data_IF_783256348186
#
_entry.id   IF_783256348186
#
_cell.length_a   1.000
_cell.length_b   1.000
_cell.length_c   1.000
_cell.angle_alpha   90.00
_cell.angle_beta   90.00
_cell.angle_gamma   90.00
#
_symmetry.space_group_name_H-M   'P 1'
#
loop_
_entity.id
_entity.type
_entity.pdbx_description
1 polymer ?
#
# COMPACT_ATOMS: atom_id res chain seq x y z
N UNK A 1 -1.43 2.92 10.21
CA UNK A 1 -1.24 3.08 8.38
C UNK A 1 -1.93 3.06 7.24
N UNK A 2 -2.82 2.74 7.47
CA UNK A 2 -4.26 2.68 6.73
C UNK A 2 -5.02 4.04 6.65
N UNK A 3 -5.03 4.30 8.11
CA UNK A 3 -6.05 5.70 7.90
C UNK A 3 -4.83 7.01 7.82
N UNK A 4 -3.47 6.87 7.64
CA UNK A 4 -3.05 8.23 7.40
C UNK A 4 -2.82 7.62 5.97
N UNK A 5 -2.61 6.77 5.37
CA UNK A 5 -2.60 6.63 3.74
C UNK A 5 -3.93 7.07 2.65
N UNK A 6 -5.06 6.54 3.64
CA UNK A 6 -6.54 7.49 3.12
C UNK A 6 -6.60 8.85 3.20
N UNK A 7 -5.83 9.63 4.36
CA UNK A 7 -5.78 10.90 4.34
C UNK A 7 -4.52 11.72 3.31
N UNK A 8 -3.78 10.95 3.23
CA UNK A 8 -2.52 11.01 2.19
C UNK A 8 -3.35 11.36 0.87
N UNK A 9 -3.40 10.25 0.55
CA UNK A 9 -4.15 9.76 -0.89
C UNK A 9 -5.50 10.69 -1.56
N UNK A 10 -6.46 11.00 -0.07
CA UNK A 10 -7.29 11.87 -0.88
C UNK A 10 -7.28 13.48 -0.56
N UNK A 11 -6.50 13.73 -0.20
CA UNK A 11 -5.86 15.29 0.47
C UNK A 11 -4.49 15.77 -0.30
N UNK A 12 -3.98 15.12 -0.49
CA UNK A 12 -2.84 14.75 -1.07
C UNK A 12 -2.19 14.59 -2.17
N UNK A 13 -3.37 13.99 -3.14
CA UNK A 13 -2.88 12.42 -4.49
C UNK A 13 -1.26 12.77 -4.94
N UNK A 14 -0.84 14.27 -5.20
CA UNK A 14 -0.05 14.19 -5.75
C UNK A 14 1.60 13.42 -5.02
N UNK A 15 1.41 13.81 -3.69
CA UNK A 15 2.52 13.41 -2.32
C UNK A 15 2.37 11.76 -1.96
N UNK A 16 1.21 11.37 -2.15
CA UNK A 16 0.41 9.73 -1.96
C UNK A 16 1.31 9.39 -3.34
N UNK A 17 0.82 9.92 -4.29
CA UNK A 17 1.48 9.44 -5.87
C UNK A 17 3.41 9.01 -5.74
N UNK A 18 3.75 10.13 -5.66
CA UNK A 18 5.45 10.46 -5.24
C UNK A 18 5.65 9.33 -4.32
N UNK A 19 5.30 8.90 -3.10
CA UNK A 19 5.64 8.63 -2.48
C UNK A 19 5.30 6.44 -2.59
N UNK A 20 4.34 6.21 -3.24
CA UNK A 20 4.26 4.92 -3.75
C UNK A 20 4.11 4.58 -5.19
N UNK A 21 4.46 5.35 -6.16
CA UNK A 21 4.55 4.89 -7.29
C UNK A 21 6.14 5.10 -7.58
N UNK A 22 6.78 4.07 -8.99
CA UNK A 22 8.29 4.26 -9.00
C UNK A 22 8.77 5.75 -9.33
N UNK A 23 10.48 5.84 -9.24
CA UNK A 23 10.67 7.02 -9.21
C UNK A 23 10.69 7.40 -11.02
N UNK A 24 11.07 6.28 -11.84
CA UNK A 24 10.95 6.81 -13.16
C UNK A 24 9.43 7.63 -13.52
N UNK A 25 8.54 6.87 -12.49
CA UNK A 25 7.35 7.92 -13.17
C UNK A 25 6.75 8.75 -12.50
N UNK A 26 6.91 8.81 -11.22
CA UNK A 26 6.61 10.03 -10.23
C UNK A 26 7.69 11.19 -10.75
N UNK A 27 8.86 11.56 -11.06
CA UNK A 27 9.55 12.57 -11.13
C UNK A 27 9.15 13.28 -12.62
N UNK A 28 9.04 13.00 -13.87
CA UNK A 28 8.33 13.50 -14.61
C UNK A 28 6.97 14.33 -14.36
N UNK A 29 6.21 13.42 -13.66
CA UNK A 29 4.91 13.91 -13.48
C UNK A 29 4.36 15.05 -12.52
N UNK A 30 5.49 14.92 -11.61
CA UNK A 30 5.74 16.26 -10.52
C UNK A 30 6.41 17.02 -11.28
N UNK A 31 7.13 17.04 -12.10
CA UNK A 31 7.81 18.28 -13.32
C UNK A 31 6.62 19.10 -14.23
N UNK A 32 5.70 18.47 -14.48
CA UNK A 32 4.65 18.88 -15.62
C UNK A 32 3.60 19.64 -14.52
N UNK A 33 3.15 18.91 -13.12
CA UNK A 33 1.91 19.64 -12.48
C UNK A 33 2.75 20.63 -11.36
N UNK A 34 2.75 21.47 -12.33
CA UNK A 34 2.91 22.92 -11.54
C UNK A 34 1.99 23.48 -11.16
N UNK A 35 0.65 23.04 -11.22
CA UNK A 35 -0.68 23.60 -10.72
C UNK A 35 -1.31 23.07 -9.46
N UNK A 36 -1.90 23.89 -8.62
CA UNK A 36 -2.38 23.83 -7.15
C UNK A 36 -3.13 22.67 -7.27
N UNK A 37 -3.79 22.53 -8.27
CA UNK A 37 -5.28 21.33 -8.51
C UNK A 37 -4.51 20.32 -9.18
N UNK A 38 -5.24 18.74 -8.43
CA UNK A 38 -5.11 17.74 -9.19
C UNK A 38 -6.30 17.44 -10.20
N UNK A 39 -5.72 17.07 -11.49
CA UNK A 39 -6.01 16.59 -12.50
C UNK A 39 -7.43 15.65 -11.70
N UNK A 40 -8.56 15.87 -12.41
CA UNK A 40 -9.70 15.38 -12.00
C UNK A 40 -10.06 13.89 -11.60
N UNK A 41 -9.25 13.11 -12.59
CA UNK A 41 -9.16 11.82 -12.74
C UNK A 41 -8.15 11.07 -11.91
N UNK A 42 -7.03 11.82 -11.17
CA UNK A 42 -5.99 11.64 -10.46
C UNK A 42 -7.02 11.50 -9.14
N UNK A 43 -7.40 12.98 -8.53
CA UNK A 43 -8.50 13.17 -7.90
C UNK A 43 -9.17 11.68 -7.24
N UNK A 44 -10.10 11.55 -8.74
CA UNK A 44 -10.90 10.55 -8.64
C UNK A 44 -10.16 9.18 -8.22
N UNK A 45 -9.43 8.32 -9.09
CA UNK A 45 -8.59 7.58 -8.66
C UNK A 45 -8.06 7.60 -7.22
N UNK A 46 -7.36 8.45 -6.56
CA UNK A 46 -7.00 8.75 -5.70
C UNK A 46 -7.82 8.64 -4.23
N UNK A 47 -9.25 8.90 -4.46
CA UNK A 47 -10.30 9.25 -3.56
C UNK A 47 -10.80 7.87 -3.51
N UNK A 48 -10.97 6.71 -4.92
CA UNK A 48 -11.48 5.58 -4.16
C UNK A 48 -9.99 4.97 -4.11
N UNK A 49 -8.58 4.78 -3.83
CA UNK A 49 -7.69 4.30 -3.03
C UNK A 49 -8.00 4.45 -1.50
N UNK A 50 -8.11 6.20 -1.12
CA UNK A 50 -8.30 6.22 -0.27
C UNK A 50 -9.73 5.33 0.87
N UNK A 51 -10.71 5.38 0.23
CA UNK A 51 -12.11 4.85 0.38
C UNK A 51 -11.76 3.32 0.80
N UNK A 52 -10.52 2.43 -0.10
CA UNK A 52 -10.42 0.98 0.09
C UNK A 52 -9.44 1.17 1.42
N UNK A 53 -8.76 2.33 1.72
CA UNK A 53 -7.82 2.67 2.51
C UNK A 53 -8.88 2.67 4.16
N UNK A 54 -10.20 3.40 4.03
CA UNK A 54 -10.88 3.37 4.89
C UNK A 54 -11.47 2.19 5.51
N UNK A 55 -12.31 1.78 3.82
CA UNK A 55 -12.49 0.43 4.01
C UNK A 55 -12.15 -0.66 4.81
N UNK A 56 -10.48 -1.14 4.22
CA UNK A 56 -10.05 -1.51 5.07
C UNK A 56 -9.87 -1.73 6.52
N UNK A 57 -9.74 -0.46 7.51
CA UNK A 57 -9.54 0.30 8.21
C UNK A 57 -10.53 -0.43 9.45
N UNK A 58 -11.73 -0.31 8.63
CA UNK A 58 -13.04 -0.31 9.29
C UNK A 58 -13.22 -2.15 9.38
N UNK A 59 -12.71 -2.73 8.81
CA UNK A 59 -12.69 -4.35 8.60
C UNK A 59 -11.67 -4.58 9.38
N UNK A 60 -10.52 -3.75 10.03
CA UNK A 60 -9.77 -4.06 10.97
C UNK A 60 -10.27 -4.19 12.04
N UNK A 61 -10.53 -2.97 12.25
CA UNK A 61 -11.29 -2.56 13.94
C UNK A 61 -12.67 -3.43 14.06
N UNK A 62 -13.57 -4.00 13.20
CA UNK A 62 -14.43 -4.55 13.40
C UNK A 62 -14.16 -6.33 13.55
N UNK A 63 -13.36 -6.92 12.97
CA UNK A 63 -12.57 -8.19 13.64
C UNK A 63 -11.60 -8.21 14.50
N UNK A 64 -10.86 -7.23 14.80
CA UNK A 64 -10.31 -6.92 16.10
C UNK A 64 -11.65 -7.14 17.41
N UNK A 65 -12.64 -6.75 17.43
CA UNK A 65 -13.60 -6.45 18.20
C UNK A 65 -14.79 -7.32 18.06
N UNK A 66 -15.26 -8.08 17.32
CA UNK A 66 -16.26 -9.12 17.07
C UNK A 66 -15.56 -10.10 17.13
N UNK A 67 -14.36 -10.69 17.12
CA UNK A 67 -14.08 -12.36 16.85
C UNK A 67 -12.64 -12.25 17.53
N UNK A 68 -12.50 -13.52 18.65
CA UNK A 68 -10.97 -13.97 18.82
C UNK A 68 -10.62 -15.04 18.29
N UNK A 69 -11.79 -15.80 17.05
CA UNK A 69 -11.20 -16.82 16.96
C UNK A 69 -10.23 -16.97 15.31
N UNK A 70 -9.53 -17.61 15.71
CA UNK A 70 -8.07 -17.67 14.89
C UNK A 70 -8.29 -17.84 13.50
N UNK A 71 -9.12 -18.68 13.26
CA UNK A 71 -9.76 -19.39 11.86
C UNK A 71 -9.73 -17.65 11.29
N UNK A 72 -11.14 -16.94 11.75
CA UNK A 72 -10.84 -16.20 11.29
C UNK A 72 -10.19 -14.89 10.77
N UNK A 73 -9.31 -14.71 11.91
CA UNK A 73 -7.82 -14.34 11.37
C UNK A 73 -6.88 -14.68 10.68
N UNK A 74 -6.51 -15.38 10.58
CA UNK A 74 -6.00 -16.41 9.33
C UNK A 74 -6.48 -15.86 7.86
N UNK A 75 -8.33 -16.32 7.33
CA UNK A 75 -8.64 -15.31 6.47
C UNK A 75 -8.34 -13.52 6.05
N UNK A 76 -8.88 -13.20 6.96
CA UNK A 76 -8.52 -12.27 6.86
C UNK A 76 -7.08 -11.57 6.45
N UNK A 77 -6.05 -11.91 7.34
CA UNK A 77 -4.59 -12.27 7.21
C UNK A 77 -4.02 -12.13 5.50
N UNK A 78 -4.88 -13.88 5.29
CA UNK A 78 -4.45 -14.24 4.05
C UNK A 78 -5.30 -12.94 2.81
N UNK A 79 -6.35 -12.46 2.72
CA UNK A 79 -6.73 -11.74 2.44
C UNK A 79 -6.10 -10.40 1.87
N UNK A 80 -5.30 -9.86 3.36
CA UNK A 80 -4.00 -8.88 3.42
C UNK A 80 -3.31 -9.00 2.28
N UNK A 81 -2.77 -10.47 2.39
CA UNK A 81 -1.21 -11.19 1.47
C UNK A 81 -1.42 -10.73 0.46
N UNK A 82 -2.91 -11.09 -0.67
CA UNK A 82 -3.36 -11.32 -1.68
C UNK A 82 -3.34 -9.65 -2.48
N UNK A 83 -3.43 -8.72 -1.28
CA UNK A 83 -3.59 -7.40 -1.43
C UNK A 83 -2.43 -6.46 -1.40
N UNK A 84 -1.39 -7.11 -0.65
CA UNK A 84 0.11 -7.05 -0.44
C UNK A 84 0.91 -7.24 -2.27
N UNK A 85 0.52 -8.94 -2.33
CA UNK A 85 0.83 -8.80 -3.78
C UNK A 85 0.75 -8.23 -4.69
N UNK A 86 -0.62 -7.58 -5.24
CA UNK A 86 -1.57 -6.68 -6.11
C UNK A 86 -0.66 -5.18 -5.85
N UNK A 87 -0.20 -4.55 -4.92
CA UNK A 87 0.77 -3.54 -4.91
C UNK A 87 1.91 -3.97 -5.32
N UNK A 88 2.70 -5.22 -5.09
CA UNK A 88 4.42 -5.07 -5.69
C UNK A 88 3.75 -5.42 -6.97
N UNK A 89 3.20 -6.39 -7.47
CA UNK A 89 2.54 -6.29 -9.11
C UNK A 89 2.22 -5.51 -10.06
N UNK A 90 1.29 -4.19 -9.29
CA UNK A 90 1.60 -2.92 -9.67
C UNK A 90 2.76 -2.19 -9.89
N UNK A 91 3.73 -2.61 -8.86
CA UNK A 91 4.79 -1.46 -9.40
C UNK A 91 5.20 -2.20 -9.99
N UNK A 92 5.82 -3.82 -10.33
CA UNK A 92 6.25 -4.25 -11.30
C UNK A 92 6.00 -3.86 -12.99
N UNK A 93 4.52 -4.18 -12.65
CA UNK A 93 3.84 -3.54 -14.14
C UNK A 93 4.15 -1.99 -14.48
N UNK A 94 4.59 -1.64 -13.70
CA UNK A 94 4.85 0.56 -14.10
C UNK A 94 6.54 0.44 -14.42
N UNK A 95 7.06 -0.31 -13.83
CA UNK A 95 8.72 -0.16 -14.37
C UNK A 95 9.21 -1.52 -13.54
N UNK A 96 9.32 -2.53 -14.69
CA UNK A 96 9.70 -3.96 -14.21
C UNK A 96 11.37 -3.78 -14.31
N UNK A 97 12.05 -2.58 -14.83
CA UNK A 97 13.20 -2.84 -14.95
C UNK A 97 14.01 -2.05 -13.49
N UNK A 98 13.44 -1.32 -12.80
CA UNK A 98 13.89 -0.11 -12.06
C UNK A 98 13.61 -1.50 -10.92
N UNK A 99 11.95 -1.86 -10.65
CA UNK A 99 11.60 -3.14 -9.67
C UNK A 99 12.80 -4.11 -8.93
N UNK A 100 13.55 -4.95 -10.63
CA UNK A 100 14.58 -5.56 -10.32
C UNK A 100 15.87 -5.29 -9.34
N UNK A 101 16.04 -3.59 -10.11
CA UNK A 101 17.36 -3.15 -9.59
C UNK A 101 17.48 -2.44 -7.66
N UNK A 102 16.95 -3.36 -7.20
CA UNK A 102 16.76 -2.61 -5.62
C UNK A 102 17.82 -1.23 -5.20
N UNK A 103 19.11 -1.59 -5.98
CA UNK A 103 20.24 -0.70 -6.22
C UNK A 103 20.16 0.99 -5.94
N UNK A 104 19.22 0.87 -7.15
CA UNK A 104 18.98 2.31 -7.95
C UNK A 104 17.58 2.87 -7.07
N UNK A 105 16.65 2.21 -6.51
CA UNK A 105 15.64 2.84 -5.43
C UNK A 105 15.78 4.07 -4.83
N UNK A 106 14.88 4.89 -5.12
CA UNK A 106 15.27 6.09 -3.72
C UNK A 106 15.03 6.30 -2.81
N UNK A 107 15.30 6.87 -1.33
CA UNK A 107 15.02 6.46 -0.42
C UNK A 107 14.05 6.86 0.03
N UNK A 108 12.79 7.18 -0.64
CA UNK A 108 11.10 7.20 -0.31
C UNK A 108 10.73 5.69 -0.91
N UNK A 109 10.95 5.29 -2.16
CA UNK A 109 11.13 4.03 -2.88
C UNK A 109 11.93 2.71 -1.39
N UNK A 110 12.37 2.97 -0.67
CA UNK A 110 13.28 1.89 0.11
C UNK A 110 12.27 1.69 1.14
N UNK A 111 11.85 3.15 1.52
CA UNK A 111 11.17 3.06 2.88
C UNK A 111 9.41 2.63 2.46
N UNK A 112 8.90 3.18 1.32
CA UNK A 112 7.72 2.57 1.02
C UNK A 112 7.68 0.84 0.60
N UNK A 113 8.25 0.80 0.06
CA UNK A 113 8.61 -0.69 -0.57
C UNK A 113 9.05 -1.84 0.68
N UNK A 114 9.79 -1.53 1.08
CA UNK A 114 10.67 -2.05 2.77
C UNK A 114 9.05 -1.92 3.85
N UNK A 115 8.74 -1.33 4.11
CA UNK A 115 7.46 -1.19 4.99
C UNK A 115 6.45 -2.44 4.54
N UNK A 116 5.89 -1.89 3.25
CA UNK A 116 5.14 -2.98 2.57
C UNK A 116 5.88 -4.74 2.16
N UNK A 117 6.84 -5.04 2.13
CA UNK A 117 7.64 -5.95 1.95
C UNK A 117 7.91 -6.36 3.64
N UNK A 118 8.47 -5.82 4.75
CA UNK A 118 8.09 -5.84 6.02
C UNK A 118 6.61 -6.68 6.60
N UNK A 119 5.71 -6.11 5.95
CA UNK A 119 4.48 -5.95 6.61
C UNK A 119 3.87 -7.71 5.42
N UNK A 120 4.41 -7.53 4.43
CA UNK A 120 4.43 -9.09 3.87
C UNK A 120 5.00 -10.05 4.58
N UNK A 121 6.36 -9.69 4.94
CA UNK A 121 6.78 -10.88 5.62
C UNK A 121 5.93 -11.14 7.28
N UNK A 122 5.44 -10.44 7.72
CA UNK A 122 4.46 -10.75 8.82
C UNK A 122 3.68 -11.53 8.67
N UNK A 123 3.06 -11.05 7.92
CA UNK A 123 1.79 -11.66 6.97
C UNK A 123 1.99 -13.09 7.17
N UNK A 124 2.80 -13.44 6.23
CA UNK A 124 2.93 -15.00 5.59
C UNK A 124 3.78 -15.73 7.09
N UNK A 125 4.71 -15.09 7.88
CA UNK A 125 4.69 -15.37 9.23
C UNK A 125 3.43 -16.02 10.15
N UNK A 126 2.86 -15.03 10.00
CA UNK A 126 1.42 -15.06 11.24
C UNK A 126 0.98 -16.49 10.00
N UNK A 127 0.53 -16.40 8.62
CA UNK A 127 0.14 -17.75 8.56
C UNK A 127 0.48 -19.07 8.47
N UNK A 128 1.32 -19.07 8.28
CA UNK A 128 2.53 -20.32 9.11
C UNK A 128 2.40 -20.84 10.11
N UNK A 129 1.79 -20.00 11.54
CA UNK A 129 1.59 -20.07 12.36
C UNK A 129 2.57 -19.64 13.38
N UNK A 130 3.68 -18.54 12.52
CA UNK A 130 4.96 -18.62 13.22
C UNK A 130 4.55 -17.73 14.32
N UNK A 131 4.98 -18.04 15.92
CA UNK A 131 4.66 -17.18 17.09
C UNK A 131 2.86 -17.49 17.75
N UNK A 132 2.56 -18.70 17.12
CA UNK A 132 0.81 -19.33 17.80
C UNK A 132 1.99 -20.36 18.57
N UNK A 133 2.79 -20.29 19.85
CA UNK A 133 2.55 -21.12 21.31
C UNK A 133 0.97 -21.60 21.30
N UNK A 134 0.91 -22.96 21.33
CA UNK A 134 0.04 -23.72 21.80
C UNK A 134 -0.07 -23.45 23.61
#
# INVERSE_FOLDING_TARGET
MALSGAYLAHFQPYKFIHGTAPSSLSRPFLSLSSTFTPDPVIQFLSTDIAALYVLFTINEAVVLRLTRDYSVWKTVVFAMLVCDMGHFWGIYEADPVEFLSVRGWSTEELINNGILGFGLVLRIAFLLGLGNRK
#
